data_IF_755280533861
#
_entry.id   IF_755280533861
#
_cell.length_a   1.000
_cell.length_b   1.000
_cell.length_c   1.000
_cell.angle_alpha   90.00
_cell.angle_beta   90.00
_cell.angle_gamma   90.00
#
_symmetry.space_group_name_H-M   'P 1'
#
loop_
_entity.id
_entity.type
_entity.pdbx_description
1 polymer ?
#
# COMPACT_ATOMS: atom_id res chain seq x y z
N UNK A 1 -16.03 9.18 -8.04
CA UNK A 1 -16.24 9.81 -6.95
C UNK A 1 -14.89 9.85 -6.02
N UNK A 2 -14.39 8.54 -5.83
CA UNK A 2 -13.07 8.11 -5.11
C UNK A 2 -11.88 9.17 -5.68
N UNK A 3 -11.67 8.80 -7.05
CA UNK A 3 -10.40 9.97 -7.72
C UNK A 3 -10.46 11.13 -7.30
N UNK A 4 -12.14 11.96 -7.32
CA UNK A 4 -11.91 13.35 -7.05
C UNK A 4 -11.78 13.65 -5.45
N UNK A 5 -11.90 12.85 -4.30
CA UNK A 5 -11.32 13.16 -3.13
C UNK A 5 -10.25 12.61 -2.97
N UNK A 6 -9.35 12.27 -3.68
CA UNK A 6 -8.03 12.23 -3.77
C UNK A 6 -7.50 13.34 -4.22
N UNK A 7 -7.98 14.57 -4.79
CA UNK A 7 -7.26 15.40 -5.06
C UNK A 7 -7.63 16.42 -3.99
N UNK A 8 -7.72 16.17 -3.05
CA UNK A 8 -8.04 17.35 -2.08
C UNK A 8 -7.04 16.34 -0.56
N UNK A 9 -6.11 17.09 0.09
CA UNK A 9 -5.63 16.76 0.67
C UNK A 9 -6.24 16.30 2.45
N UNK A 10 -6.97 17.16 2.85
CA UNK A 10 -8.01 16.72 3.94
C UNK A 10 -8.62 15.47 3.83
N UNK A 11 -9.78 15.17 2.31
CA UNK A 11 -9.84 14.21 1.96
C UNK A 11 -9.22 13.04 2.33
N UNK A 12 -8.14 12.81 1.95
CA UNK A 12 -6.89 11.48 1.77
C UNK A 12 -6.96 11.42 2.68
N UNK A 13 -6.44 12.47 3.67
CA UNK A 13 -5.65 12.03 5.10
C UNK A 13 -7.28 11.29 5.94
N UNK A 14 -8.48 11.89 5.72
CA UNK A 14 -9.79 11.26 6.40
C UNK A 14 -9.88 10.20 5.90
N UNK A 15 -9.99 9.37 4.84
CA UNK A 15 -9.95 8.48 3.94
C UNK A 15 -8.67 6.90 5.27
N UNK A 16 -7.21 7.92 4.73
CA UNK A 16 -6.08 7.33 5.13
C UNK A 16 -6.80 7.09 6.86
N UNK A 17 -7.42 7.89 7.57
CA UNK A 17 -7.75 7.38 9.27
C UNK A 17 -8.90 6.37 8.82
N UNK A 18 -10.03 6.46 8.23
CA UNK A 18 -10.69 5.28 8.54
C UNK A 18 -10.24 4.05 8.04
N UNK A 19 -8.86 4.48 6.82
CA UNK A 19 -7.97 3.24 6.27
C UNK A 19 -7.73 2.16 7.59
N UNK A 20 -6.86 3.21 8.61
CA UNK A 20 -6.15 2.50 9.98
C UNK A 20 -7.21 2.02 10.62
N UNK A 21 -8.30 2.92 10.99
CA UNK A 21 -9.11 2.35 12.13
C UNK A 21 -9.90 0.75 11.36
N UNK A 22 -9.86 0.87 10.18
CA UNK A 22 -10.02 -0.30 9.41
C UNK A 22 -9.46 -1.42 9.85
N UNK A 23 -8.31 -1.24 9.83
CA UNK A 23 -6.90 -1.81 10.11
C UNK A 23 -7.16 -2.39 11.64
N UNK A 24 -7.73 -1.74 12.27
CA UNK A 24 -7.48 -2.10 14.08
C UNK A 24 -8.44 -2.91 14.29
N UNK A 25 -9.68 -2.36 13.82
CA UNK A 25 -10.61 -3.69 13.71
C UNK A 25 -10.18 -4.65 13.31
N UNK A 26 -9.77 -4.63 12.84
CA UNK A 26 -9.73 -6.38 11.62
C UNK A 26 -8.83 -7.13 12.53
N UNK A 27 -7.60 -6.28 13.04
CA UNK A 27 -6.70 -6.87 13.94
C UNK A 27 -7.29 -7.57 15.07
N UNK A 28 -7.96 -6.34 15.66
CA UNK A 28 -8.77 -6.66 17.86
C UNK A 28 -9.57 -7.59 16.90
N UNK A 29 -10.57 -7.99 16.43
CA UNK A 29 -11.60 -8.63 16.54
C UNK A 29 -11.04 -9.80 15.75
N UNK A 30 -10.12 -9.86 14.42
CA UNK A 30 -9.96 -11.52 14.12
C UNK A 30 -8.37 -12.25 14.39
N UNK A 31 -7.91 -11.44 14.70
CA UNK A 31 -5.95 -11.64 14.62
C UNK A 31 -5.89 -11.94 16.51
N UNK A 32 -6.01 -11.05 17.26
CA UNK A 32 -5.79 -10.90 18.41
C UNK A 32 -6.32 -11.78 19.64
N UNK A 33 -7.86 -12.04 19.28
CA UNK A 33 -8.21 -13.05 20.24
C UNK A 33 -7.96 -14.59 19.63
N UNK A 34 -7.68 -14.71 18.27
CA UNK A 34 -6.53 -16.33 18.47
C UNK A 34 -5.49 -16.24 18.73
N UNK A 35 -4.86 -15.46 19.66
CA UNK A 35 -3.47 -15.25 19.62
C UNK A 35 -2.56 -15.65 18.47
N UNK A 36 -2.86 -14.72 17.29
CA UNK A 36 -2.17 -14.46 16.35
C UNK A 36 -1.29 -13.29 16.19
N UNK A 37 -0.60 -13.39 14.95
CA UNK A 37 0.52 -12.67 15.30
C UNK A 37 0.54 -11.69 13.90
N UNK A 38 -0.13 -10.55 13.49
CA UNK A 38 0.46 -9.41 12.27
C UNK A 38 2.06 -9.26 11.81
N UNK A 39 2.21 -9.25 10.64
CA UNK A 39 3.46 -9.29 10.02
C UNK A 39 4.49 -7.93 10.47
N UNK A 40 5.34 -7.43 10.10
CA UNK A 40 5.68 -6.39 10.18
C UNK A 40 6.18 -5.68 11.51
N UNK A 41 6.35 -4.74 12.16
CA UNK A 41 6.65 -4.25 13.08
C UNK A 41 5.73 -4.40 14.36
N UNK A 42 4.15 -4.26 13.89
CA UNK A 42 3.39 -4.26 14.97
C UNK A 42 3.65 -6.08 15.53
N UNK A 43 3.58 -7.16 14.32
CA UNK A 43 3.57 -8.70 14.88
C UNK A 43 4.53 -8.36 16.01
N UNK A 44 6.16 -7.61 15.98
CA UNK A 44 7.26 -7.95 16.82
C UNK A 44 6.18 -7.17 17.90
N UNK A 45 5.72 -5.84 18.30
CA UNK A 45 5.02 -5.32 19.42
C UNK A 45 4.05 -6.54 20.11
N UNK A 46 3.17 -7.44 19.09
CA UNK A 46 2.34 -7.81 19.47
C UNK A 46 2.87 -9.57 20.57
N UNK A 47 4.24 -9.29 19.54
CA UNK A 47 5.15 -10.98 20.28
C UNK A 47 5.46 -10.86 21.52
N UNK A 48 5.65 -9.66 21.79
CA UNK A 48 6.41 -8.85 23.08
C UNK A 48 5.26 -8.93 23.72
N UNK A 49 4.28 -8.38 23.70
CA UNK A 49 3.09 -8.07 24.92
C UNK A 49 2.84 -9.55 25.31
N UNK A 50 2.43 -11.15 24.34
CA UNK A 50 2.50 -11.66 24.82
C UNK A 50 3.46 -12.59 25.34
N UNK A 51 4.88 -12.36 25.59
CA UNK A 51 5.50 -13.24 25.77
C UNK A 51 5.83 -12.19 27.47
N UNK A 52 5.30 -10.66 27.58
CA UNK A 52 5.27 -10.32 28.66
C UNK A 52 3.61 -10.87 29.37
N UNK A 53 2.81 -11.09 29.22
CA UNK A 53 1.53 -11.36 29.78
C UNK A 53 1.95 -12.55 30.27
N UNK A 54 2.09 -13.65 29.10
CA UNK A 54 2.11 -15.19 29.47
C UNK A 54 3.26 -15.87 30.09
N UNK A 55 4.58 -15.34 29.80
CA UNK A 55 5.98 -15.61 30.45
C UNK A 55 5.77 -14.69 31.87
N UNK A 56 5.89 -13.85 32.14
CA UNK A 56 6.61 -12.77 33.27
C UNK A 56 4.80 -12.23 33.75
N UNK A 57 3.09 -13.25 33.23
CA UNK A 57 2.35 -12.96 34.62
C UNK A 57 1.82 -10.83 34.24
N UNK A 58 2.55 -10.09 33.68
CA UNK A 58 2.14 -9.17 33.66
C UNK A 58 0.75 -8.77 33.29
N UNK A 59 -0.60 -8.41 33.68
CA UNK A 59 -1.65 -7.69 33.03
C UNK A 59 -1.76 -6.47 32.80
N UNK A 60 -1.24 -5.96 32.04
CA UNK A 60 -1.22 -4.59 31.75
C UNK A 60 -3.08 -4.30 31.61
N UNK A 61 -3.48 -3.31 32.36
CA UNK A 61 -5.27 -2.85 32.28
C UNK A 61 -5.82 -1.93 30.44
N UNK A 62 -4.44 -2.53 29.17
CA UNK A 62 -5.13 -1.89 28.40
C UNK A 62 -3.46 -2.58 27.58
N UNK A 63 -3.81 -2.73 26.09
CA UNK A 63 -2.86 -2.92 24.98
C UNK A 63 -2.15 -2.58 24.85
N UNK A 64 -0.83 -3.30 25.38
CA UNK A 64 0.57 -2.33 25.09
C UNK A 64 1.04 -2.36 24.06
N UNK A 65 0.85 -3.16 23.07
CA UNK A 65 1.81 -3.18 21.35
C UNK A 65 0.94 -2.33 20.62
N UNK A 66 -0.36 -1.68 21.17
CA UNK A 66 -0.32 -0.44 19.84
C UNK A 66 0.51 0.90 21.32
N UNK A 67 0.95 1.02 22.33
CA UNK A 67 1.63 1.74 22.74
C UNK A 67 3.26 1.60 22.10
N UNK A 68 3.51 0.04 22.39
CA UNK A 68 4.87 0.02 21.98
C UNK A 68 5.18 0.61 19.94
N UNK A 69 4.33 -0.46 19.65
CA UNK A 69 4.28 0.11 18.21
C UNK A 69 4.60 1.78 17.58
N UNK A 70 4.26 2.64 18.72
CA UNK A 70 3.99 3.84 18.19
C UNK A 70 5.70 4.57 18.29
N UNK A 71 5.70 4.00 19.83
CA UNK A 71 7.16 4.39 20.74
C UNK A 71 8.43 3.45 19.54
N UNK A 72 8.16 3.00 18.81
CA UNK A 72 8.98 2.26 17.79
C UNK A 72 9.30 2.85 16.58
N UNK A 73 8.07 3.26 16.39
CA UNK A 73 7.53 4.22 14.87
C UNK A 73 8.12 5.76 15.06
N UNK A 74 8.53 6.10 16.07
CA UNK A 74 9.28 7.62 16.45
C UNK A 74 10.74 7.81 15.50
N UNK A 75 11.46 6.87 15.85
CA UNK A 75 12.67 6.78 15.25
C UNK A 75 12.80 6.62 13.73
N UNK A 76 11.59 5.56 13.22
CA UNK A 76 11.34 5.65 11.81
C UNK A 76 11.20 6.93 10.99
N UNK A 77 10.18 7.31 11.72
CA UNK A 77 9.41 8.67 11.72
C UNK A 77 10.47 9.82 11.28
N UNK A 78 11.27 10.42 12.24
CA UNK A 78 12.22 10.95 11.92
C UNK A 78 13.51 10.37 11.18
N UNK A 79 13.86 9.23 10.51
CA UNK A 79 14.57 8.93 9.53
C UNK A 79 13.91 8.88 8.26
N UNK A 80 12.58 8.89 8.05
CA UNK A 80 11.67 9.05 7.01
C UNK A 80 11.65 10.75 6.89
N UNK A 81 11.68 11.40 7.55
CA UNK A 81 11.89 13.08 8.08
C UNK A 81 13.04 13.75 7.38
N UNK A 82 14.16 12.69 7.38
CA UNK A 82 15.02 13.06 6.48
C UNK A 82 15.19 12.87 4.62
N UNK A 83 14.11 12.10 4.37
CA UNK A 83 14.80 11.49 3.29
C UNK A 83 13.21 11.55 2.26
N UNK A 84 11.95 11.57 2.62
CA UNK A 84 10.70 11.54 2.37
C UNK A 84 10.53 12.91 2.03
N UNK A 85 9.81 13.20 1.58
CA UNK A 85 9.01 14.80 1.53
C UNK A 85 7.65 14.65 3.00
N UNK A 86 7.76 16.29 3.00
CA UNK A 86 7.23 16.74 4.33
C UNK A 86 5.73 16.28 4.41
N UNK A 87 5.31 16.29 3.49
CA UNK A 87 3.68 15.89 3.42
C UNK A 87 3.32 14.51 3.68
N UNK A 88 4.54 13.85 3.10
CA UNK A 88 4.30 11.93 3.19
C UNK A 88 4.49 12.03 5.14
N UNK A 89 5.45 12.59 4.97
CA UNK A 89 5.30 12.10 6.64
C UNK A 89 4.79 12.91 8.07
N UNK A 90 4.04 14.03 7.44
CA UNK A 90 2.82 14.34 8.03
C UNK A 90 1.86 13.39 8.32
N UNK A 91 1.73 13.06 7.04
CA UNK A 91 0.20 12.41 7.20
C UNK A 91 0.40 11.07 7.46
N UNK A 92 1.83 10.43 7.20
CA UNK A 92 2.01 9.03 7.63
C UNK A 92 2.12 8.92 9.34
N UNK A 93 2.72 9.74 9.96
CA UNK A 93 2.34 10.44 11.65
C UNK A 93 1.40 9.77 11.87
N UNK A 94 0.49 11.13 11.68
CA UNK A 94 -0.83 11.41 12.27
C UNK A 94 -1.39 9.72 11.77
N UNK A 95 -1.42 8.87 10.68
CA UNK A 95 -1.87 7.70 10.14
C UNK A 95 -1.17 6.34 11.64
N UNK A 96 -0.11 6.67 11.54
CA UNK A 96 0.50 6.33 12.59
C UNK A 96 0.05 6.27 14.10
N UNK A 97 -0.04 7.55 14.73
CA UNK A 97 -0.94 7.72 15.78
C UNK A 97 -2.32 7.55 16.15
N UNK A 98 -2.88 7.72 15.12
CA UNK A 98 -4.86 7.08 14.79
C UNK A 98 -4.49 5.42 15.04
N UNK A 99 -3.78 4.79 14.34
CA UNK A 99 -3.39 3.39 14.56
C UNK A 99 -3.47 2.92 16.03
N UNK A 100 -2.01 3.34 16.51
CA UNK A 100 -1.81 3.19 17.78
C UNK A 100 -3.05 3.43 18.92
N UNK A 101 -3.85 4.36 18.65
CA UNK A 101 -4.71 4.73 19.53
C UNK A 101 -5.96 3.92 19.18
N UNK A 102 -6.35 3.69 17.84
CA UNK A 102 -7.60 2.69 17.54
C UNK A 102 -7.27 1.29 18.22
N UNK A 103 -5.99 0.71 18.07
CA UNK A 103 -5.09 -0.72 18.63
C UNK A 103 -5.62 -0.33 19.85
N UNK A 104 -5.54 0.34 20.68
CA UNK A 104 -5.31 0.73 22.25
C UNK A 104 -6.89 0.42 22.73
N UNK A 105 -7.99 1.50 21.93
CA UNK A 105 -9.36 1.74 22.24
C UNK A 105 -10.24 1.04 21.91
N UNK A 106 -9.99 0.28 20.64
CA UNK A 106 -10.89 -0.40 20.35
C UNK A 106 -10.25 -1.84 21.29
N UNK A 107 -11.63 -2.96 22.08
CA UNK A 107 -11.52 -3.52 23.04
C UNK A 107 -11.48 -4.98 22.20
N UNK A 108 -10.54 -5.94 22.46
CA UNK A 108 -10.30 -7.39 22.17
C UNK A 108 -11.15 -8.35 22.61
N UNK A 109 -11.79 -9.01 21.63
CA UNK A 109 -13.25 -9.75 22.48
C UNK A 109 -12.78 -10.74 23.00
N UNK A 110 -13.60 -11.18 24.63
CA UNK A 110 -13.07 -12.00 25.28
C UNK A 110 -13.23 -13.88 24.88
N UNK A 111 -13.97 -13.63 23.98
CA UNK A 111 -13.70 -14.84 22.83
C UNK A 111 -13.66 -14.44 21.16
N UNK A 112 -13.67 -15.34 20.30
CA UNK A 112 -13.39 -14.85 18.62
C UNK A 112 -14.69 -14.79 18.05
N UNK A 113 -14.88 -13.52 17.45
CA UNK A 113 -16.25 -13.42 16.81
C UNK A 113 -16.80 -14.48 15.83
N UNK A 114 -15.42 -15.71 15.28
CA UNK A 114 -15.47 -16.37 13.95
C UNK A 114 -14.10 -17.33 14.90
N UNK A 115 -15.50 -18.41 15.24
CA UNK A 115 -14.41 -19.62 16.00
C UNK A 115 -13.49 -20.13 15.35
N UNK A 116 -13.42 -20.27 13.86
CA UNK A 116 -12.73 -20.89 13.17
C UNK A 116 -11.72 -20.33 12.78
N UNK A 117 -10.33 -20.75 13.36
CA UNK A 117 -8.94 -20.47 13.34
C UNK A 117 -8.84 -19.50 11.76
N UNK A 118 -9.32 -20.78 10.61
CA UNK A 118 -8.43 -20.48 9.21
C UNK A 118 -9.38 -19.27 8.45
N UNK A 119 -11.09 -19.48 8.87
CA UNK A 119 -11.74 -18.29 8.44
C UNK A 119 -11.91 -17.21 9.12
N UNK A 120 -11.23 -16.65 10.06
CA UNK A 120 -10.48 -15.55 10.96
C UNK A 120 -9.54 -15.29 10.42
N UNK A 121 -8.37 -16.13 10.17
CA UNK A 121 -6.92 -15.26 9.54
C UNK A 121 -7.52 -14.76 7.88
N UNK A 122 -8.35 -15.45 7.60
CA UNK A 122 -8.40 -15.17 6.01
C UNK A 122 -9.06 -14.01 5.84
N UNK A 123 -10.74 -13.72 6.66
CA UNK A 123 -11.65 -12.87 6.69
C UNK A 123 -10.23 -11.31 7.39
N UNK A 124 -9.72 -11.82 8.24
CA UNK A 124 -8.42 -11.10 8.86
C UNK A 124 -7.33 -10.23 7.44
N UNK A 125 -7.16 -11.17 7.50
CA UNK A 125 -5.94 -10.56 6.50
C UNK A 125 -6.44 -10.19 5.13
N UNK A 126 -7.62 -10.45 4.91
CA UNK A 126 -8.63 -10.08 3.73
C UNK A 126 -9.09 -8.14 4.12
N UNK A 127 -9.65 -7.69 5.21
CA UNK A 127 -9.84 -6.70 5.75
C UNK A 127 -8.64 -5.71 5.48
N UNK A 128 -7.86 -6.59 6.99
CA UNK A 128 -6.46 -5.41 6.95
C UNK A 128 -5.82 -5.04 5.74
N UNK A 129 -5.76 -6.11 4.30
CA UNK A 129 -5.09 -5.84 3.46
C UNK A 129 -5.34 -4.67 2.27
N UNK A 130 -7.33 -4.87 2.41
CA UNK A 130 -7.59 -4.17 1.75
C UNK A 130 -7.73 -2.45 2.68
N UNK A 131 -7.66 -2.32 3.76
CA UNK A 131 -7.53 -1.37 4.63
C UNK A 131 -6.00 -0.60 4.51
N UNK A 132 -4.97 -1.59 4.60
CA UNK A 132 -3.61 -0.97 4.47
C UNK A 132 -3.46 -0.66 2.69
N UNK A 133 -4.16 -1.07 1.84
CA UNK A 133 -4.09 0.07 0.60
C UNK A 133 -4.42 0.50 0.48
N UNK A 134 -5.98 0.95 0.75
CA UNK A 134 -6.46 2.16 1.05
C UNK A 134 -5.58 3.40 1.18
N UNK A 135 -4.59 3.01 2.72
CA UNK A 135 -3.66 3.79 3.39
C UNK A 135 -2.93 3.96 2.18
N UNK A 136 -1.96 3.08 1.77
CA UNK A 136 -1.14 3.30 1.11
C UNK A 136 -1.43 3.94 0.04
N UNK A 137 -2.85 4.34 -0.47
CA UNK A 137 -3.23 4.83 -1.95
C UNK A 137 -3.35 6.09 -1.72
N UNK A 138 -3.91 6.54 -0.46
CA UNK A 138 -3.96 7.95 0.35
C UNK A 138 -2.30 8.67 0.16
N UNK A 139 -1.36 7.53 -0.12
CA UNK A 139 -0.03 8.41 0.13
C UNK A 139 0.52 8.33 1.53
N UNK A 140 -0.64 7.29 2.45
CA UNK A 140 0.16 7.43 3.64
C UNK A 140 0.65 6.16 3.85
N UNK A 141 1.03 6.38 5.17
CA UNK A 141 1.56 4.52 5.93
C UNK A 141 0.72 4.59 7.13
N UNK A 142 0.47 3.03 7.35
CA UNK A 142 0.33 3.43 8.95
C UNK A 142 1.49 2.73 9.95
N UNK A 143 3.11 2.96 9.38
CA UNK A 143 4.30 3.15 10.10
C UNK A 143 4.35 1.58 9.97
N UNK A 144 6.05 1.32 10.50
CA UNK A 144 6.30 0.36 10.69
C UNK A 144 7.45 0.10 9.34
N UNK A 145 7.80 -1.46 8.87
CA UNK A 145 8.71 -1.55 8.29
C UNK A 145 8.54 -1.17 6.72
N UNK A 146 7.19 -0.72 6.44
CA UNK A 146 7.20 -0.07 5.28
C UNK A 146 8.34 1.26 5.29
N UNK A 147 8.08 2.09 6.03
CA UNK A 147 9.04 2.86 6.39
C UNK A 147 10.43 3.15 6.12
N UNK A 148 10.92 1.69 6.74
CA UNK A 148 12.02 1.31 6.55
C UNK A 148 12.79 0.63 5.10
N UNK A 149 11.83 -0.33 4.61
CA UNK A 149 12.03 -0.48 3.07
C UNK A 149 12.02 0.63 2.17
N UNK A 150 11.09 1.51 2.35
CA UNK A 150 11.04 2.84 1.72
C UNK A 150 12.41 3.49 1.61
N UNK A 151 13.09 3.65 3.00
CA UNK A 151 14.04 4.02 2.86
C UNK A 151 15.37 3.57 2.22
N UNK A 152 15.42 2.22 2.67
CA UNK A 152 16.50 0.94 1.99
C UNK A 152 16.58 1.12 0.43
N UNK A 153 15.05 1.04 -0.18
CA UNK A 153 15.29 1.15 -1.77
C UNK A 153 15.64 2.63 -2.07
N UNK A 154 15.71 3.73 -1.83
CA UNK A 154 16.05 4.86 -1.98
C UNK A 154 17.47 4.87 -2.18
N UNK A 155 18.12 3.81 -1.19
CA UNK A 155 19.60 4.20 -0.93
C UNK A 155 20.67 3.18 -1.90
N UNK A 156 19.82 2.78 -2.98
CA UNK A 156 20.26 2.02 -4.29
C UNK A 156 20.82 0.75 -3.48
N UNK A 157 21.02 0.05 -2.89
CA UNK A 157 21.83 -1.09 -2.57
C UNK A 157 20.70 -2.67 -2.90
N UNK A 158 20.15 -2.69 -3.61
CA UNK A 158 19.49 -4.25 -4.09
C UNK A 158 18.74 -4.91 -3.35
N UNK A 159 18.28 -4.14 -1.95
CA UNK A 159 17.78 -4.49 -1.69
C UNK A 159 16.32 -4.21 -1.66
N UNK A 160 15.09 -4.74 -1.71
CA UNK A 160 13.74 -4.37 -2.38
C UNK A 160 12.97 -4.39 -0.73
N UNK A 161 11.64 -3.41 -0.48
CA UNK A 161 10.78 -3.27 0.61
C UNK A 161 10.52 -4.70 0.93
N UNK A 162 10.32 -5.34 -0.36
CA UNK A 162 9.02 -6.99 -0.20
C UNK A 162 9.98 -8.26 0.12
N UNK A 163 11.41 -7.72 -0.12
CA UNK A 163 12.50 -8.68 0.21
C UNK A 163 12.96 -8.81 2.01
N UNK A 164 12.97 -7.33 2.84
CA UNK A 164 13.26 -6.85 4.00
C UNK A 164 11.89 -7.01 4.88
N UNK A 165 10.60 -7.07 4.40
CA UNK A 165 9.64 -7.16 5.10
C UNK A 165 9.24 -9.34 5.11
N UNK A 166 9.84 -9.73 4.21
CA UNK A 166 9.73 -11.27 4.03
C UNK A 166 10.89 -11.75 4.94
N UNK A 167 11.94 -11.28 4.86
CA UNK A 167 13.27 -11.89 5.86
C UNK A 167 12.56 -11.50 7.13
N UNK A 168 11.75 -10.51 7.71
CA UNK A 168 11.91 -9.52 8.89
C UNK A 168 10.23 -11.07 9.72
N UNK A 169 9.61 -11.39 8.67
CA UNK A 169 8.68 -11.97 8.80
C UNK A 169 8.90 -13.15 9.09
N UNK A 170 9.88 -13.81 8.20
CA UNK A 170 10.58 -15.26 8.43
C UNK A 170 11.21 -15.40 9.95
N UNK A 171 11.63 -14.15 10.24
CA UNK A 171 11.77 -14.30 11.91
C UNK A 171 11.31 -14.17 13.18
N UNK A 172 10.35 -13.20 12.73
CA UNK A 172 8.80 -13.21 13.31
C UNK A 172 8.01 -14.46 13.86
N UNK A 173 7.54 -15.28 12.75
CA UNK A 173 7.52 -16.63 12.48
C UNK A 173 8.24 -17.82 13.00
N UNK A 174 9.29 -17.82 12.94
CA UNK A 174 10.40 -18.48 13.72
C UNK A 174 10.25 -18.80 14.68
N UNK A 175 10.39 -17.53 15.59
CA UNK A 175 9.88 -17.12 16.87
C UNK A 175 8.84 -17.10 17.80
N UNK A 176 7.53 -17.29 17.01
CA UNK A 176 6.38 -17.48 16.90
C UNK A 176 6.20 -19.14 17.58
N UNK A 177 7.44 -20.34 16.56
CA UNK A 177 6.95 -21.31 16.35
C UNK A 177 7.79 -21.70 17.65
N UNK A 178 8.99 -21.25 18.09
CA UNK A 178 9.88 -21.68 19.24
C UNK A 178 8.93 -21.29 20.57
N UNK A 179 8.74 -20.35 20.40
CA UNK A 179 8.14 -19.54 21.78
C UNK A 179 6.82 -19.95 22.41
N UNK A 180 5.85 -20.21 21.14
CA UNK A 180 4.55 -21.00 21.28
C UNK A 180 4.60 -22.55 20.47
N UNK A 181 3.51 -22.47 19.30
CA UNK A 181 3.33 -23.61 18.41
C UNK A 181 3.04 -23.32 17.19
N UNK A 182 3.87 -24.60 16.65
CA UNK A 182 3.39 -24.43 14.91
C UNK A 182 2.47 -24.30 14.75
N UNK A 183 1.04 -23.98 14.70
CA UNK A 183 -0.01 -23.56 14.82
C UNK A 183 -0.58 -22.18 14.66
N UNK A 184 0.06 -21.63 15.71
CA UNK A 184 0.15 -20.14 15.72
C UNK A 184 1.06 -19.28 14.96
N UNK A 185 2.48 -19.91 14.31
CA UNK A 185 3.34 -20.04 13.63
C UNK A 185 2.64 -19.73 11.73
N UNK A 186 1.83 -20.87 11.64
CA UNK A 186 1.13 -21.27 10.45
C UNK A 186 -0.01 -20.26 10.01
N UNK A 187 -0.54 -19.97 11.00
CA UNK A 187 -2.07 -19.21 10.68
C UNK A 187 -1.69 -17.93 10.21
N UNK A 188 -0.28 -17.29 11.44
CA UNK A 188 -0.08 -16.46 11.26
C UNK A 188 0.75 -15.83 9.95
N UNK A 189 1.40 -17.05 9.19
CA UNK A 189 1.83 -17.07 8.16
C UNK A 189 0.88 -16.68 6.68
N UNK A 190 -0.41 -17.27 7.03
CA UNK A 190 -1.65 -17.39 6.09
C UNK A 190 -2.15 -16.37 6.27
N UNK A 191 -2.61 -15.45 7.38
CA UNK A 191 -2.84 -14.15 7.47
C UNK A 191 -2.27 -13.04 6.81
N UNK A 192 -0.68 -13.41 6.78
CA UNK A 192 -0.02 -12.47 6.21
C UNK A 192 0.42 -12.69 4.75
N UNK A 193 -0.15 -13.77 4.40
CA UNK A 193 -0.44 -13.69 2.77
C UNK A 193 -1.40 -13.52 2.00
N UNK A 194 -2.93 -13.22 3.03
CA UNK A 194 -3.63 -12.57 2.54
C UNK A 194 -3.88 -11.09 2.42
N UNK A 195 -3.20 -11.06 4.07
CA UNK A 195 -2.98 -9.73 4.35
C UNK A 195 -2.08 -9.02 3.12
N UNK A 196 -0.98 -9.54 2.46
CA UNK A 196 -0.36 -8.70 1.45
C UNK A 196 -0.78 -9.13 -0.05
N UNK A 197 -1.47 -10.26 -0.49
CA UNK A 197 -2.51 -10.25 -1.56
C UNK A 197 -3.53 -9.00 -1.59
N UNK A 198 -4.37 -8.91 -0.74
CA UNK A 198 -5.50 -8.17 -1.02
C UNK A 198 -4.82 -6.48 -0.61
N UNK A 199 -3.54 -6.02 -0.11
CA UNK A 199 -3.07 -4.70 0.07
C UNK A 199 -2.34 -4.63 -1.11
N UNK A 200 -1.93 -5.46 -1.76
CA UNK A 200 -1.09 -5.05 -3.22
C UNK A 200 -2.13 -5.06 -4.57
N UNK A 201 -3.43 -5.41 -4.25
CA UNK A 201 -4.34 -5.68 -5.13
C UNK A 201 -4.93 -4.38 -4.55
N UNK A 202 -4.90 -3.84 -3.66
CA UNK A 202 -5.65 -2.59 -3.51
C UNK A 202 -4.97 -1.05 -3.82
N UNK A 203 -3.56 -1.54 -3.87
CA UNK A 203 -2.60 -0.24 -3.71
C UNK A 203 -2.37 -0.23 -5.40
N UNK A 204 -2.86 0.36 -5.84
CA UNK A 204 -2.60 0.58 -7.45
C UNK A 204 -1.85 1.15 -8.08
N UNK A 205 -1.40 2.40 -6.99
CA UNK A 205 -0.43 3.45 -7.62
C UNK A 205 0.98 2.87 -7.45
N UNK A 206 1.36 1.45 -7.64
CA UNK A 206 3.15 1.40 -8.07
C UNK A 206 2.73 0.34 -9.02
N UNK A 207 1.53 0.28 -10.38
CA UNK A 207 1.66 -0.52 -11.37
C UNK A 207 1.61 0.86 -12.13
N UNK A 208 3.22 0.97 -12.96
CA UNK A 208 3.20 1.47 -14.00
C UNK A 208 2.62 0.95 -15.26
N UNK A 209 2.01 1.64 -16.00
CA UNK A 209 1.96 1.00 -17.57
C UNK A 209 2.31 1.83 -18.51
N UNK A 210 2.07 1.16 -19.92
CA UNK A 210 2.67 1.52 -20.72
C UNK A 210 1.46 1.80 -21.89
N UNK A 211 1.03 2.77 -22.15
CA UNK A 211 -0.10 3.22 -22.99
C UNK A 211 -0.02 3.77 -24.19
N UNK A 212 -0.03 3.04 -25.67
CA UNK A 212 0.11 3.18 -26.61
C UNK A 212 -1.51 3.82 -27.19
N UNK A 213 -1.68 4.62 -28.31
CA UNK A 213 -2.70 5.43 -27.99
C UNK A 213 -2.34 5.61 -30.19
N UNK A 214 -3.17 5.24 -30.69
CA UNK A 214 -3.60 5.28 -31.94
C UNK A 214 -4.41 6.06 -32.61
N UNK A 215 -4.45 7.49 -33.05
CA UNK A 215 -5.38 8.49 -33.53
C UNK A 215 -4.89 8.70 -34.85
N UNK A 216 -5.91 8.74 -35.89
CA UNK A 216 -5.82 9.58 -37.20
C UNK A 216 -5.27 11.02 -37.25
N UNK A 217 -5.56 11.70 -35.95
CA UNK A 217 -5.68 13.09 -36.20
C UNK A 217 -4.32 13.26 -35.43
N UNK A 218 -3.70 14.20 -36.47
CA UNK A 218 -2.41 15.18 -36.35
C UNK A 218 -2.82 16.24 -35.22
N UNK A 219 -3.17 15.93 -33.79
CA UNK A 219 -2.95 16.88 -33.15
C UNK A 219 -1.24 17.03 -32.12
N UNK A 220 -1.27 18.53 -32.43
CA UNK A 220 0.03 19.00 -31.60
C UNK A 220 -0.30 19.07 -30.07
N UNK A 221 -1.89 19.37 -30.01
CA UNK A 221 -2.51 19.54 -28.13
C UNK A 221 -2.23 18.26 -27.46
N UNK A 222 -2.57 16.95 -27.85
CA UNK A 222 -2.20 16.08 -27.55
C UNK A 222 -1.24 15.76 -26.73
N UNK A 223 -0.16 15.68 -27.30
CA UNK A 223 1.28 15.52 -26.45
C UNK A 223 1.58 16.43 -25.45
N UNK A 224 1.07 18.01 -25.78
CA UNK A 224 1.68 18.94 -24.99
C UNK A 224 0.53 18.54 -23.76
N UNK A 225 -0.89 18.60 -24.20
CA UNK A 225 -1.98 18.15 -22.79
C UNK A 225 -1.01 17.01 -22.19
N UNK A 226 -0.67 15.75 -22.38
CA UNK A 226 0.04 14.84 -21.74
C UNK A 226 1.15 15.40 -20.72
N UNK A 227 2.37 16.18 -21.12
CA UNK A 227 3.24 16.67 -20.84
C UNK A 227 3.25 18.11 -19.59
N UNK A 228 2.26 18.72 -19.84
CA UNK A 228 1.61 19.84 -19.36
C UNK A 228 1.12 19.21 -17.75
N UNK A 229 0.10 18.53 -18.04
CA UNK A 229 -1.20 18.25 -17.21
C UNK A 229 -1.17 16.35 -16.61
N UNK A 230 -0.25 15.65 -17.09
CA UNK A 230 0.37 14.67 -16.15
C UNK A 230 1.77 15.07 -16.15
N UNK A 231 2.54 15.69 -16.40
CA UNK A 231 3.47 15.56 -16.04
C UNK A 231 4.72 14.39 -16.88
N UNK A 232 3.80 13.74 -17.64
CA UNK A 232 4.66 12.40 -18.21
C UNK A 232 5.55 13.02 -19.97
N UNK A 233 6.38 12.32 -19.95
CA UNK A 233 6.54 12.43 -21.00
C UNK A 233 5.95 11.30 -22.44
N UNK A 234 6.29 11.93 -23.54
CA UNK A 234 5.34 11.26 -24.44
C UNK A 234 6.45 11.10 -25.86
N UNK A 235 6.42 10.07 -26.37
CA UNK A 235 7.18 9.66 -27.71
C UNK A 235 5.98 9.61 -28.37
N UNK A 236 6.41 10.14 -29.71
CA UNK A 236 5.34 9.65 -31.04
C UNK A 236 6.22 9.35 -32.42
N UNK A 237 5.16 8.92 -33.10
CA UNK A 237 5.72 8.32 -34.49
C UNK A 237 4.58 8.33 -35.25
N UNK A 238 4.66 7.96 -36.81
CA UNK A 238 3.54 8.27 -37.55
C UNK A 238 3.73 6.56 -38.13
N UNK A 239 2.48 6.11 -38.36
CA UNK A 239 2.50 4.48 -38.56
C UNK A 239 1.67 4.81 -39.83
N UNK A 240 0.86 3.95 -40.14
CA UNK A 240 -0.04 3.36 -41.30
C UNK A 240 -0.57 2.05 -41.00
N UNK A 241 -1.98 2.96 -41.36
CA UNK A 241 -3.42 1.96 -40.92
C UNK A 241 -2.77 0.49 -42.30
N UNK A 242 -2.98 -0.77 -42.03
CA UNK A 242 -2.40 -1.48 -42.70
C UNK A 242 -3.59 -1.79 -43.89
N UNK A 243 -5.16 -1.60 -43.33
CA UNK A 243 -6.35 -2.15 -44.07
C UNK A 243 -6.82 -0.63 -44.82
N UNK A 244 -6.39 0.81 -44.27
CA UNK A 244 -7.17 1.97 -44.57
C UNK A 244 -5.98 2.83 -45.86
N UNK A 245 -5.07 2.34 -45.85
CA UNK A 245 -3.31 2.47 -46.23
C UNK A 245 -3.38 4.23 -45.97
N UNK A 246 -4.21 4.57 -44.61
CA UNK A 246 -4.36 6.07 -44.37
C UNK A 246 -3.27 6.55 -43.24
N UNK A 247 -2.09 7.51 -43.35
CA UNK A 247 -1.55 7.98 -42.35
C UNK A 247 -2.01 8.02 -40.67
N UNK A 248 -1.61 7.23 -40.07
CA UNK A 248 -1.85 7.52 -38.02
C UNK A 248 -0.87 7.91 -37.52
N UNK A 249 -1.19 8.07 -36.24
CA UNK A 249 -0.22 8.61 -35.30
C UNK A 249 -0.21 7.84 -34.16
N UNK A 250 0.87 7.39 -33.75
CA UNK A 250 1.09 6.51 -32.50
C UNK A 250 1.74 7.11 -31.41
N UNK A 251 1.45 7.27 -30.09
CA UNK A 251 2.01 7.49 -29.21
C UNK A 251 2.11 6.98 -28.10
N UNK A 252 3.28 6.79 -26.88
CA UNK A 252 3.94 6.22 -26.65
C UNK A 252 4.05 6.92 -25.05
N UNK A 253 3.16 6.73 -24.29
CA UNK A 253 3.33 6.84 -23.03
C UNK A 253 3.22 6.59 -21.65
N UNK A 254 4.38 6.17 -20.83
CA UNK A 254 4.62 5.82 -19.58
C UNK A 254 3.68 6.26 -18.62
N UNK A 255 2.89 5.89 -17.49
CA UNK A 255 2.33 6.98 -16.45
C UNK A 255 1.85 5.37 -15.41
N UNK A 256 1.18 6.32 -14.23
CA UNK A 256 0.71 5.13 -13.12
C UNK A 256 -0.71 4.71 -13.48
N UNK A 257 -1.15 3.94 -13.39
CA UNK A 257 -2.48 3.10 -13.74
C UNK A 257 -4.02 3.61 -13.10
N UNK A 258 -4.04 4.44 -12.35
CA UNK A 258 -4.80 5.73 -11.53
C UNK A 258 -5.08 6.87 -13.07
N UNK A 259 -3.98 7.18 -13.92
CA UNK A 259 -3.61 7.90 -14.46
C UNK A 259 -4.35 7.95 -16.10
N UNK A 260 -4.91 6.53 -16.40
CA UNK A 260 -5.20 5.61 -17.45
C UNK A 260 -6.61 6.24 -17.82
N UNK A 261 -7.79 6.65 -16.94
CA UNK A 261 -8.89 6.85 -16.94
C UNK A 261 -9.21 8.47 -17.43
N UNK A 262 -7.79 9.52 -17.35
CA UNK A 262 -7.52 10.54 -17.10
C UNK A 262 -7.09 10.85 -18.71
N UNK A 263 -6.49 10.38 -18.80
CA UNK A 263 -5.70 10.33 -19.98
C UNK A 263 -6.74 9.52 -21.02
N UNK A 264 -7.50 8.76 -20.98
CA UNK A 264 -8.37 8.31 -22.00
C UNK A 264 -9.23 9.55 -22.35
N UNK A 265 -9.97 9.84 -21.16
CA UNK A 265 -11.01 10.95 -21.54
C UNK A 265 -10.56 12.09 -21.90
N UNK A 266 -9.44 12.84 -21.99
CA UNK A 266 -9.20 13.74 -22.95
C UNK A 266 -8.90 13.16 -24.14
N UNK A 267 -8.41 12.35 -24.66
CA UNK A 267 -7.66 11.77 -25.61
C UNK A 267 -9.27 11.20 -26.49
N UNK A 268 -10.12 11.02 -25.93
CA UNK A 268 -11.79 11.04 -26.28
C UNK A 268 -12.63 11.96 -26.46
N UNK A 269 -11.52 13.18 -26.17
CA UNK A 269 -12.43 14.45 -26.38
C UNK A 269 -11.70 15.25 -27.68
N UNK A 270 -10.95 14.96 -28.14
CA UNK A 270 -10.06 15.32 -29.44
C UNK A 270 -10.25 14.37 -30.57
N UNK A 271 -10.02 12.74 -30.23
CA UNK A 271 -10.57 11.91 -31.25
C UNK A 271 -11.41 10.47 -30.86
N UNK A 272 -12.30 11.33 -30.57
CA UNK A 272 -13.59 9.95 -30.32
C UNK A 272 -13.35 8.42 -30.75
N UNK A 273 -12.42 8.44 -32.07
CA UNK A 273 -12.50 6.95 -32.49
C UNK A 273 -10.52 6.53 -32.56
N UNK A 274 -10.02 6.97 -30.96
CA UNK A 274 -9.36 6.44 -30.87
C UNK A 274 -8.62 5.35 -30.03
N UNK A 275 -8.34 4.71 -30.24
CA UNK A 275 -7.65 3.14 -29.36
C UNK A 275 -6.54 2.87 -28.96
N UNK A 276 -6.57 2.18 -27.63
CA UNK A 276 -5.61 1.96 -27.05
C UNK A 276 -5.40 0.77 -26.64
N UNK A 277 -4.23 1.05 -26.57
CA UNK A 277 -3.06 -0.36 -26.04
C UNK A 277 -2.76 -0.19 -24.20
N UNK A 278 -3.09 -1.06 -23.48
CA UNK A 278 -2.41 -0.48 -21.69
C UNK A 278 -1.84 -2.15 -21.62
N UNK A 279 -0.66 -1.76 -21.23
CA UNK A 279 0.27 -2.57 -21.28
C UNK A 279 0.48 -2.53 -19.73
N UNK A 280 -0.06 -3.56 -18.41
CA UNK A 280 0.48 -3.26 -17.30
C UNK A 280 2.06 -3.88 -16.86
N UNK A 281 2.36 -3.77 -15.78
CA UNK A 281 3.51 -4.24 -15.07
C UNK A 281 5.10 -4.11 -15.58
N UNK A 282 4.96 -2.87 -16.76
CA UNK A 282 6.19 -2.48 -17.19
C UNK A 282 6.92 -1.87 -16.39
N UNK A 283 8.45 -2.54 -16.36
CA UNK A 283 9.28 -1.66 -15.84
C UNK A 283 10.43 -1.01 -16.52
N UNK A 284 10.00 0.58 -16.27
CA UNK A 284 10.55 1.83 -16.40
C UNK A 284 12.31 1.85 -15.87
N UNK A 285 13.03 2.14 -16.62
CA UNK A 285 14.58 2.27 -15.76
C UNK A 285 14.72 3.80 -16.52
N UNK A 286 16.00 4.60 -15.85
CA UNK A 286 16.03 6.08 -16.27
C UNK A 286 15.35 7.11 -15.38
N UNK A 287 14.97 8.36 -16.58
CA UNK A 287 15.29 9.72 -15.55
C UNK A 287 13.04 9.06 -15.75
N UNK A 288 12.63 8.54 -15.10
CA UNK A 288 11.11 8.55 -14.96
C UNK A 288 11.32 8.41 -13.54
N UNK A 289 10.58 9.70 -13.32
CA UNK A 289 10.20 9.65 -11.77
C UNK A 289 8.62 9.49 -11.42
N UNK A 290 8.53 8.42 -10.60
CA UNK A 290 7.65 8.32 -9.86
C UNK A 290 6.52 9.16 -9.11
N UNK A 291 5.67 9.96 -10.23
CA UNK A 291 4.90 10.86 -9.05
C UNK A 291 3.81 10.49 -7.93
N UNK A 292 4.49 10.21 -6.78
CA UNK A 292 3.91 9.77 -5.49
C UNK A 292 3.10 11.07 -5.15
N UNK A 293 1.97 11.29 -5.88
CA UNK A 293 1.55 12.58 -5.64
C UNK A 293 0.75 12.49 -4.10
#
# INVERSE_FOLDING_TARGET
MFSKALHNRWARLGIGILGVLLMAISINLFVVPHNLYTGGLLGFCQLFRSVLTQRLGVEPGFDISGVLYLLLNIPLLILAWKTMGRGFVVRTMTCTVCCSLFLTMIPVPAHPIVEDTLTSCLLGGMVNGFAGGIVLTCGCSSGGFDILGLYMSKRGKGFTVGKFSISCNAVLYALCLVLFDAATAIYSTIYTVFNSLFLDRTHQQSITVQVLIFTKEKHTELPKFIMERLGRGVTYWQGYGAYTDQPLQVLCVCLSKYEIQTLQQEVRKVDPNAFFIVQEGVRVGGNFEKHLS
#
